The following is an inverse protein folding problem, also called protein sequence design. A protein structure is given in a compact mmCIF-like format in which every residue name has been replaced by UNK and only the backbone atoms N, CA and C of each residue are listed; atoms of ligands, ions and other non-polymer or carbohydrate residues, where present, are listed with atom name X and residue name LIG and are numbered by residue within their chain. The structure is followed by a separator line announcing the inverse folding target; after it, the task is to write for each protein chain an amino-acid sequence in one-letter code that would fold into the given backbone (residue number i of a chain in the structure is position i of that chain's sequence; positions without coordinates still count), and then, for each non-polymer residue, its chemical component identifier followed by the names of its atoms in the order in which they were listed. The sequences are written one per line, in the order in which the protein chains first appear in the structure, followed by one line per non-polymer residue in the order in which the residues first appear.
data_IF_556992960956
#
_entry.id   IF_556992960956
#
_cell.length_a   1.000
_cell.length_b   1.000
_cell.length_c   1.000
_cell.angle_alpha   90.00
_cell.angle_beta   90.00
_cell.angle_gamma   90.00
#
_symmetry.space_group_name_H-M   'P 1'
#
loop_
_entity.id
_entity.type
_entity.pdbx_description
1 polymer ?
#
# COMPACT_ATOMS: atom_id res chain seq x y z
N UNK A 1 -23.67 -3.51 11.95
CA UNK A 1 -23.08 -3.02 13.06
C UNK A 1 -21.66 -1.92 11.96
N UNK A 2 -21.96 -0.59 12.24
CA UNK A 2 -21.32 0.55 11.62
C UNK A 2 -19.76 0.51 12.52
N UNK A 3 -18.71 -0.22 11.32
CA UNK A 3 -17.34 -0.18 12.34
C UNK A 3 -16.69 1.11 11.59
N UNK A 4 -16.53 2.14 12.06
CA UNK A 4 -15.75 3.70 12.08
C UNK A 4 -15.06 3.87 12.85
N UNK A 5 -13.75 3.11 11.72
CA UNK A 5 -12.51 3.52 12.25
C UNK A 5 -11.87 4.91 12.21
N UNK A 6 -11.24 4.99 13.07
CA UNK A 6 -10.68 6.26 13.12
C UNK A 6 -9.64 6.45 12.90
N UNK A 7 -9.55 7.02 11.50
CA UNK A 7 -8.40 7.65 10.99
C UNK A 7 -7.04 8.70 11.39
N UNK A 8 -6.11 8.17 11.75
CA UNK A 8 -4.92 9.27 12.58
C UNK A 8 -4.22 9.25 10.97
N UNK A 9 -3.86 10.86 10.83
CA UNK A 9 -3.30 11.44 10.03
C UNK A 9 -1.76 11.15 10.37
N UNK A 10 -0.98 10.94 8.97
CA UNK A 10 0.52 11.06 9.12
C UNK A 10 0.49 11.78 8.05
N UNK A 11 1.75 12.79 7.95
CA UNK A 11 2.22 13.52 7.08
C UNK A 11 2.36 13.12 5.94
N UNK A 12 1.75 14.11 4.71
CA UNK A 12 1.61 13.45 3.66
C UNK A 12 0.69 12.56 3.14
N UNK A 13 -0.49 12.40 3.39
CA UNK A 13 -1.57 11.52 3.39
C UNK A 13 -2.64 12.27 3.36
N UNK A 14 -3.43 12.82 2.51
CA UNK A 14 -4.93 13.81 2.86
C UNK A 14 -5.61 13.41 3.61
N UNK A 15 -6.30 13.91 4.51
CA UNK A 15 -7.66 13.85 4.76
C UNK A 15 -8.61 12.76 4.65
N UNK A 16 -8.46 11.32 5.17
CA UNK A 16 -9.67 10.65 4.25
C UNK A 16 -10.22 9.52 5.08
N UNK A 17 -11.38 9.47 4.96
CA UNK A 17 -12.41 8.43 5.34
C UNK A 17 -11.78 7.48 4.60
N UNK A 18 -11.28 6.31 4.90
CA UNK A 18 -11.30 4.75 4.64
C UNK A 18 -12.42 3.92 5.15
N UNK A 19 -13.27 3.46 4.83
CA UNK A 19 -14.26 2.43 5.31
C UNK A 19 -15.16 1.86 4.58
N UNK A 20 -15.40 0.30 4.84
CA UNK A 20 -16.83 -0.13 4.21
C UNK A 20 -17.53 0.22 5.55
N UNK A 21 -18.63 0.79 4.92
CA UNK A 21 -19.73 1.06 6.02
C UNK A 21 -20.32 0.20 6.09
N UNK A 22 -21.09 -1.06 5.22
CA UNK A 22 -20.86 -2.50 5.53
C UNK A 22 -20.67 -3.20 4.58
N UNK A 23 -20.77 -4.25 4.42
CA UNK A 23 -19.82 -5.38 3.18
C UNK A 23 -19.49 -6.31 3.59
N UNK A 24 -18.40 -7.24 3.17
CA UNK A 24 -17.66 -8.68 3.40
C UNK A 24 -16.13 -7.79 3.20
N UNK A 25 -15.66 -8.81 4.15
CA UNK A 25 -13.96 -8.85 4.52
C UNK A 25 -13.32 -9.69 4.06
N UNK A 26 -12.38 -9.94 3.36
CA UNK A 26 -11.87 -10.40 2.96
C UNK A 26 -10.15 -10.41 3.58
N UNK A 27 -9.20 -11.93 3.76
CA UNK A 27 -7.75 -11.77 4.28
C UNK A 27 -7.94 -12.13 2.73
N UNK A 28 -6.65 -11.49 2.37
CA UNK A 28 -5.84 -11.69 1.11
C UNK A 28 -3.99 -11.52 1.29
N UNK A 29 -3.94 -12.31 0.49
CA UNK A 29 -2.67 -12.38 0.21
C UNK A 29 -1.71 -10.69 -0.45
N UNK A 30 -0.79 -10.48 0.21
CA UNK A 30 -0.04 -9.41 -0.89
C UNK A 30 0.93 -9.56 -1.45
N UNK A 31 1.27 -9.56 -2.77
CA UNK A 31 2.49 -9.91 -3.35
C UNK A 31 3.44 -8.84 -3.09
N UNK A 32 4.68 -8.43 -3.20
CA UNK A 32 5.47 -7.22 -3.21
C UNK A 32 6.54 -7.30 -3.85
N UNK A 33 6.22 -6.18 -4.65
CA UNK A 33 7.18 -6.82 -5.94
C UNK A 33 8.01 -5.47 -6.15
N UNK A 34 9.01 -5.72 -6.32
CA UNK A 34 10.01 -4.22 -7.06
C UNK A 34 10.26 -3.85 -8.57
N UNK A 35 9.76 -4.93 -9.42
CA UNK A 35 8.96 -4.68 -10.90
C UNK A 35 7.57 -4.79 -11.01
N UNK A 36 6.75 -4.27 -11.85
CA UNK A 36 5.69 -3.98 -12.03
C UNK A 36 5.22 -5.71 -11.99
N UNK A 37 4.40 -6.40 -11.18
CA UNK A 37 3.33 -7.04 -11.50
C UNK A 37 3.12 -7.88 -13.15
N UNK A 38 2.32 -7.41 -13.62
CA UNK A 38 2.15 -7.89 -14.74
C UNK A 38 3.10 -7.57 -15.77
N UNK A 39 3.77 -6.66 -15.91
CA UNK A 39 4.35 -5.59 -17.13
C UNK A 39 6.05 -6.00 -16.83
N UNK A 40 6.38 -6.23 -16.00
CA UNK A 40 7.82 -6.28 -15.63
C UNK A 40 8.78 -5.09 -15.02
N UNK A 41 7.92 -3.99 -15.67
CA UNK A 41 8.80 -2.66 -15.26
C UNK A 41 9.41 -1.96 -13.81
N UNK A 42 10.70 -1.65 -14.18
CA UNK A 42 11.08 -1.30 -12.85
C UNK A 42 10.88 0.26 -12.91
N UNK A 43 10.14 0.91 -12.38
CA UNK A 43 10.38 2.52 -12.63
C UNK A 43 11.32 2.87 -11.36
N UNK A 44 11.78 1.87 -10.40
CA UNK A 44 12.64 2.69 -9.13
C UNK A 44 14.12 2.89 -10.06
N UNK A 45 14.80 3.87 -9.59
CA UNK A 45 15.72 4.26 -10.32
C UNK A 45 17.19 3.89 -9.68
N UNK A 46 16.75 2.55 -8.89
CA UNK A 46 18.18 1.55 -8.60
C UNK A 46 18.22 0.46 -9.85
N UNK A 47 17.05 0.61 -10.50
CA UNK A 47 16.64 -0.39 -11.88
C UNK A 47 16.98 -1.77 -11.56
N UNK A 48 17.58 -2.70 -13.24
CA UNK A 48 17.43 -3.73 -12.46
C UNK A 48 18.46 -4.43 -11.66
N UNK A 49 19.81 -3.78 -11.77
CA UNK A 49 21.14 -3.78 -11.13
C UNK A 49 20.62 -4.15 -9.45
N UNK A 50 19.55 -3.50 -8.91
CA UNK A 50 19.06 -3.39 -7.57
C UNK A 50 17.73 -4.18 -7.29
N UNK A 51 17.82 -5.50 -8.25
CA UNK A 51 16.64 -6.10 -7.77
C UNK A 51 16.54 -6.60 -6.66
N UNK A 52 17.79 -6.97 -6.28
CA UNK A 52 17.24 -8.21 -5.58
C UNK A 52 17.40 -7.60 -3.80
N UNK A 53 18.13 -6.36 -3.79
CA UNK A 53 18.42 -5.70 -2.94
C UNK A 53 16.97 -4.45 -2.93
N UNK A 54 16.40 -4.36 -3.85
CA UNK A 54 15.11 -3.81 -3.86
C UNK A 54 13.93 -4.57 -3.31
N UNK A 55 13.64 -5.80 -4.11
CA UNK A 55 13.47 -6.80 -3.74
C UNK A 55 12.68 -7.19 -2.34
N UNK A 56 14.17 -7.15 -1.68
CA UNK A 56 13.97 -7.60 -0.32
C UNK A 56 13.63 -6.41 0.45
N UNK A 57 13.96 -5.15 0.75
CA UNK A 57 13.40 -4.39 1.49
C UNK A 57 11.97 -3.68 0.92
N UNK A 58 11.31 -4.35 -0.09
CA UNK A 58 10.01 -4.51 -0.50
C UNK A 58 9.04 -5.37 0.78
N UNK A 59 9.91 -6.46 0.60
CA UNK A 59 9.15 -7.58 1.50
C UNK A 59 9.55 -7.29 2.81
N UNK A 60 10.76 -6.58 3.40
CA UNK A 60 10.90 -6.20 4.56
C UNK A 60 9.84 -5.25 5.46
N UNK A 61 9.69 -4.08 4.46
CA UNK A 61 8.36 -2.90 4.62
C UNK A 61 6.63 -2.94 4.61
N UNK A 62 6.68 -4.05 3.75
CA UNK A 62 5.18 -4.73 3.92
C UNK A 62 4.71 -5.73 4.01
N UNK A 63 3.86 -6.12 4.69
CA UNK A 63 3.45 -7.42 5.25
C UNK A 63 2.92 -7.97 4.03
N UNK A 64 2.87 -9.38 4.38
CA UNK A 64 2.15 -10.55 3.21
C UNK A 64 0.60 -10.62 3.24
N UNK A 65 0.28 -9.93 4.35
CA UNK A 65 -1.19 -10.42 4.31
C UNK A 65 -1.83 -9.08 4.95
N UNK A 66 -2.97 -8.59 3.94
CA UNK A 66 -3.58 -7.72 3.80
C UNK A 66 -5.22 -8.16 3.76
N UNK A 67 -6.28 -7.22 3.97
CA UNK A 67 -7.37 -6.92 3.91
C UNK A 67 -8.23 -6.52 2.88
N UNK A 68 -8.97 -6.64 1.85
CA UNK A 68 -9.94 -6.53 1.21
C UNK A 68 -11.12 -6.65 1.76
N UNK A 69 -11.53 -5.21 1.96
CA UNK A 69 -12.89 -4.61 1.90
C UNK A 69 -13.99 -4.77 0.72
N UNK A 70 -15.23 -5.35 0.76
CA UNK A 70 -16.18 -4.98 -0.53
C UNK A 70 -17.40 -4.55 0.37
N UNK A 71 -17.66 -3.30 0.05
CA UNK A 71 -18.64 -2.54 0.78
C UNK A 71 -20.08 -3.04 0.12
N UNK A 72 -21.40 -2.77 0.28
CA UNK A 72 -22.29 -3.31 -0.34
C UNK A 72 -23.02 -2.45 -1.35
N UNK A 73 -22.40 -1.04 -1.88
CA UNK A 73 -22.37 -0.50 -2.87
C UNK A 73 -21.65 -0.42 -4.05
N UNK A 74 -20.57 -1.84 -3.54
CA UNK A 74 -19.80 -2.21 -4.95
C UNK A 74 -17.77 -1.59 -4.79
N UNK A 75 -17.87 -0.91 -3.62
CA UNK A 75 -16.47 -0.01 -3.52
C UNK A 75 -15.95 -1.18 -3.05
N UNK A 76 -14.33 -0.87 -3.27
CA UNK A 76 -13.33 -1.48 -3.21
C UNK A 76 -12.38 -0.69 -1.80
N UNK A 77 -11.56 -1.17 -0.75
CA UNK A 77 -11.06 -1.30 0.35
C UNK A 77 -9.57 -1.93 0.36
N UNK A 78 -8.57 -1.49 -0.01
CA UNK A 78 -7.26 -2.32 0.71
C UNK A 78 -7.05 -2.12 2.15
N UNK A 79 -6.81 -3.17 3.11
CA UNK A 79 -6.20 -2.42 3.78
C UNK A 79 -4.72 -3.73 3.78
N UNK A 80 -3.28 -2.68 3.74
CA UNK A 80 -2.16 -2.80 4.04
C UNK A 80 -1.42 -2.41 5.20
N UNK A 81 -0.36 -3.20 5.50
CA UNK A 81 0.51 -3.31 6.94
C UNK A 81 1.69 -3.14 6.27
N UNK A 82 2.28 -1.74 7.19
CA UNK A 82 4.33 -1.30 6.33
C UNK A 82 4.34 -1.63 7.88
N UNK A 83 5.71 -2.07 7.78
CA UNK A 83 6.95 -2.13 9.01
C UNK A 83 7.85 -0.96 8.46
N UNK A 84 8.60 -0.44 9.11
CA UNK A 84 10.26 0.01 9.18
C UNK A 84 9.33 1.58 8.65
N UNK A 85 8.34 1.98 9.55
CA UNK A 85 7.53 3.39 9.27
C UNK A 85 8.67 4.25 10.24
N UNK A 86 9.65 4.08 11.11
CA UNK A 86 10.76 5.01 11.83
C UNK A 86 12.29 5.63 10.97
N UNK A 87 12.35 4.49 9.59
CA UNK A 87 13.40 4.42 8.80
C UNK A 87 12.63 5.16 7.03
N UNK A 88 11.36 5.02 7.50
CA UNK A 88 10.56 5.53 5.96
C UNK A 88 9.88 6.68 6.30
N UNK A 89 9.62 7.57 4.74
CA UNK A 89 8.90 9.06 4.69
C UNK A 89 8.16 9.36 3.78
N UNK A 90 7.30 10.11 3.80
CA UNK A 90 6.80 10.72 2.29
C UNK A 90 6.10 9.63 1.48
N UNK A 91 5.60 8.52 2.19
CA UNK A 91 4.36 7.53 1.49
C UNK A 91 3.16 8.40 0.39
N UNK A 92 3.56 7.74 -0.65
CA UNK A 92 2.05 7.61 -1.37
C UNK A 92 1.90 6.66 -2.28
N UNK A 93 0.69 6.81 -2.90
CA UNK A 93 0.30 5.25 -3.51
C UNK A 93 -0.70 5.59 -4.41
N UNK A 94 -0.52 5.08 -6.02
CA UNK A 94 -1.17 5.08 -6.54
C UNK A 94 -1.94 3.80 -6.96
N UNK A 95 -3.18 4.05 -7.81
CA UNK A 95 -3.89 2.24 -8.04
C UNK A 95 -4.31 2.57 -9.63
N UNK A 96 -4.18 0.85 -10.37
CA UNK A 96 -4.77 0.67 -11.28
C UNK A 96 -5.43 -0.21 -11.43
N UNK A 97 -6.09 -0.93 -12.41
CA UNK A 97 -6.73 -1.84 -12.82
C UNK A 97 -5.66 -3.03 -13.29
N UNK A 98 -5.88 -4.00 -12.98
CA UNK A 98 -4.57 -4.75 -14.25
C UNK A 98 -5.13 -4.60 -15.77
N UNK A 99 -3.95 -4.32 -16.37
CA UNK A 99 -4.12 -4.30 -17.50
C UNK A 99 -4.80 -2.82 -17.92
N UNK A 100 -4.88 -2.07 -17.25
CA UNK A 100 -4.61 -0.58 -17.22
C UNK A 100 -3.50 -0.17 -17.95
N UNK A 101 -2.74 1.14 -18.49
CA UNK A 101 -1.69 1.86 -18.39
C UNK A 101 -1.80 3.21 -17.60
N UNK A 102 -2.40 3.65 -17.83
CA UNK A 102 -2.69 4.71 -16.65
C UNK A 102 -2.50 4.30 -14.95
N UNK A 103 -2.44 5.52 -13.71
CA UNK A 103 -2.41 5.32 -12.16
C UNK A 103 -3.19 6.49 -12.30
N UNK A 104 -3.92 6.53 -10.82
CA UNK A 104 -4.93 7.36 -10.57
C UNK A 104 -4.37 7.22 -8.65
N UNK A 105 -4.95 8.39 -8.37
CA UNK A 105 -4.47 8.63 -6.73
C UNK A 105 -5.86 7.79 -6.35
N UNK A 106 -5.88 7.47 -5.17
CA UNK A 106 -6.74 6.92 -4.76
C UNK A 106 -7.93 7.73 -3.82
N UNK A 107 -9.30 7.82 -4.55
CA UNK A 107 -10.00 8.91 -3.93
C UNK A 107 -10.26 8.76 -2.33
N UNK A 108 -9.67 7.43 -1.57
CA UNK A 108 -9.34 7.68 -0.10
C UNK A 108 -8.59 6.99 0.12
N UNK A 109 -7.87 7.39 1.00
CA UNK A 109 -6.60 6.81 1.50
C UNK A 109 -6.48 7.61 3.14
N UNK A 110 -6.24 6.79 4.26
CA UNK A 110 -5.53 7.06 5.10
C UNK A 110 -4.81 5.86 6.18
N UNK A 111 -4.37 6.24 7.36
CA UNK A 111 -3.87 5.41 8.28
C UNK A 111 -5.07 4.61 9.30
N UNK A 112 -5.36 3.63 9.34
CA UNK A 112 -6.49 3.38 10.10
C UNK A 112 -6.04 2.61 11.45
N UNK A 113 -4.66 2.03 11.86
CA UNK A 113 -4.01 1.53 12.86
C UNK A 113 -2.51 1.90 13.14
N UNK A 114 -1.89 2.17 14.09
CA UNK A 114 -0.55 2.16 14.70
C UNK A 114 -0.13 1.05 15.75
N UNK A 115 1.07 0.41 14.94
CA UNK A 115 1.44 -0.70 16.48
C UNK A 115 3.19 -0.41 16.26
N UNK A 116 3.33 -1.52 16.50
CA UNK A 116 5.03 -2.19 16.38
C UNK A 116 5.35 -3.32 16.33
N UNK A 117 6.04 -3.20 15.83
CA UNK A 117 6.67 -5.30 15.33
C UNK A 117 8.21 -5.48 16.40
N UNK A 118 9.14 -5.93 15.33
CA UNK A 118 10.72 -6.44 16.04
C UNK A 118 11.57 -5.32 15.57
N UNK A 119 10.74 -4.92 13.95
CA UNK A 119 12.00 -3.68 13.28
C UNK A 119 11.42 -2.19 13.72
N UNK A 120 10.12 -1.95 14.69
CA UNK A 120 9.96 -0.73 15.17
C UNK A 120 8.71 -0.12 15.32
N UNK A 121 8.62 0.89 14.57
CA UNK A 121 6.68 0.94 14.37
C UNK A 121 6.21 0.76 13.03
N UNK A 122 4.81 0.17 13.12
CA UNK A 122 3.80 -0.07 12.04
C UNK A 122 2.48 0.96 11.66
N UNK A 123 2.75 0.85 10.67
CA UNK A 123 1.07 1.61 10.24
C UNK A 123 0.18 0.88 9.38
N UNK A 124 -1.30 0.95 9.52
CA UNK A 124 -1.97 0.20 8.40
C UNK A 124 -2.96 1.40 7.76
N UNK A 125 -2.48 0.88 6.59
CA UNK A 125 -2.87 2.34 5.67
C UNK A 125 -3.80 1.86 4.76
N UNK A 126 -5.41 1.75 5.43
CA UNK A 126 -6.51 1.85 4.42
C UNK A 126 -6.76 2.90 2.58
N UNK A 127 -6.81 1.76 1.53
CA UNK A 127 -7.00 2.68 0.38
C UNK A 127 -8.45 2.56 0.08
N UNK A 128 -8.62 2.85 -0.82
CA UNK A 128 -10.21 2.62 -2.15
C UNK A 128 -9.20 2.23 -3.43
N UNK A 129 -9.67 1.01 -3.89
CA UNK A 129 -8.80 0.55 -4.98
C UNK A 129 -10.09 0.33 -6.15
N UNK A 130 -9.88 0.58 -7.16
CA UNK A 130 -10.48 -0.02 -8.21
C UNK A 130 -11.61 -1.29 -8.29
N UNK A 131 -10.50 -2.22 -7.68
CA UNK A 131 -11.36 -3.72 -7.79
C UNK A 131 -10.37 -4.47 -7.08
N UNK A 132 -10.42 -5.62 -7.26
CA UNK A 132 -10.23 -6.58 -5.67
C UNK A 132 -8.95 -6.89 -7.59
N UNK A 133 -9.05 -7.03 -8.69
CA UNK A 133 -7.78 -7.28 -9.79
C UNK A 133 -7.28 -5.85 -9.62
N UNK A 134 -6.09 -5.22 -9.18
CA UNK A 134 -5.71 -4.02 -8.69
C UNK A 134 -4.35 -4.20 -9.08
N UNK A 135 -3.65 -3.19 -8.99
CA UNK A 135 -2.20 -2.82 -8.44
C UNK A 135 -2.06 -1.75 -7.96
N UNK A 136 -1.41 -2.10 -6.69
CA UNK A 136 -0.63 -0.57 -6.61
C UNK A 136 0.58 -0.41 -6.34
N UNK A 137 0.67 0.81 -6.51
CA UNK A 137 2.31 1.38 -7.02
C UNK A 137 2.56 2.33 -5.86
N UNK A 138 3.52 1.87 -4.77
CA UNK A 138 3.61 3.07 -3.77
C UNK A 138 5.24 3.59 -4.14
N UNK A 139 5.79 4.97 -3.26
CA UNK A 139 6.80 5.62 -3.43
C UNK A 139 6.66 5.91 -1.99
N UNK A 140 8.00 6.14 -1.28
CA UNK A 140 8.30 6.18 0.07
C UNK A 140 9.94 6.69 -0.15
N UNK A 141 10.54 7.21 0.74
CA UNK A 141 12.16 7.72 0.82
C UNK A 141 11.93 6.84 2.19
N UNK A 142 13.34 6.43 1.86
CA UNK A 142 13.92 5.27 2.75
C UNK A 142 15.06 5.91 3.41
N UNK A 143 15.15 6.36 4.62
CA UNK A 143 16.49 7.15 5.13
C UNK A 143 17.88 6.26 5.13
N UNK A 144 17.96 4.88 5.09
CA UNK A 144 19.33 4.28 5.41
C UNK A 144 19.79 3.89 3.61
N UNK A 145 18.68 4.15 2.60
CA UNK A 145 19.63 4.36 1.20
C UNK A 145 19.52 5.85 1.28
N UNK A 146 18.54 6.60 1.77
CA UNK A 146 19.15 7.96 0.66
C UNK A 146 18.21 8.55 -0.04
N UNK A 147 16.74 7.97 -0.52
CA UNK A 147 16.23 8.16 -1.34
C UNK A 147 14.90 7.88 -1.52
N UNK A 148 14.12 8.57 -2.60
CA UNK A 148 12.75 7.61 -2.76
C UNK A 148 13.11 6.04 -3.48
N UNK A 149 12.25 5.62 -2.93
CA UNK A 149 12.07 3.79 -3.84
C UNK A 149 10.50 3.46 -4.31
N UNK A 150 10.58 3.09 -5.21
CA UNK A 150 9.01 2.81 -6.13
C UNK A 150 9.10 1.60 -6.07
N UNK A 151 7.94 1.24 -5.49
CA UNK A 151 7.07 -0.54 -5.55
C UNK A 151 5.90 -0.40 -6.23
N UNK A 152 5.53 -2.55 -5.80
CA UNK A 152 4.58 -2.49 -6.55
C UNK A 152 3.62 -3.10 -5.20
N UNK A 153 2.43 -3.10 -5.41
CA UNK A 153 1.55 -4.75 -4.49
C UNK A 153 0.48 -5.04 -5.03
N UNK A 154 0.13 -6.03 -5.04
CA UNK A 154 -0.91 -7.00 -5.84
C UNK A 154 -1.52 -7.81 -5.20
N UNK A 155 -2.75 -7.08 -4.64
CA UNK A 155 -3.74 -8.37 -3.90
C UNK A 155 -3.89 -9.52 -4.01
#
# INVERSE_FOLDING_TARGET
MTCVLAITLMAGFPAVKAYAASGTVYSCTINRCYAHPVTGVIEDSGGESSYATGQGMVEGCVYSNGILEVSDDGAYYLTIRMSLMDYTSGHSFQVQNVGDSGWSTPSEIGITGNGSDSNGTTADVCMRVPSENCVVRGSMYVEPMGRDVIFYLYP
#
